data_IF_969687337552
#
_entry.id   IF_969687337552
#
_cell.length_a   1.000
_cell.length_b   1.000
_cell.length_c   1.000
_cell.angle_alpha   90.00
_cell.angle_beta   90.00
_cell.angle_gamma   90.00
#
_symmetry.space_group_name_H-M   'P 1'
#
loop_
_entity.id
_entity.type
_entity.pdbx_description
1 polymer ?
#
# COMPACT_ATOMS: atom_id res chain seq x y z
N UNK A 1 -19.22 3.34 -16.85
CA UNK A 1 -19.54 3.84 -15.67
C UNK A 1 -18.00 4.96 -15.46
N UNK A 2 -17.58 5.95 -14.72
CA UNK A 2 -16.38 6.50 -14.51
C UNK A 2 -16.14 5.92 -13.22
N UNK A 3 -14.55 5.29 -12.91
CA UNK A 3 -14.18 4.63 -11.83
C UNK A 3 -14.40 5.68 -10.29
N UNK A 4 -14.96 5.47 -9.58
CA UNK A 4 -14.43 6.34 -7.79
C UNK A 4 -13.34 6.58 -7.72
N UNK A 5 -12.68 5.00 -8.07
CA UNK A 5 -11.34 4.63 -7.01
C UNK A 5 -10.53 3.90 -8.13
N UNK A 6 -9.41 3.91 -8.54
CA UNK A 6 -8.20 3.07 -8.71
C UNK A 6 -7.28 2.27 -7.82
N UNK A 7 -7.32 1.24 -7.82
CA UNK A 7 -6.25 0.69 -6.42
C UNK A 7 -5.42 0.19 -7.32
N UNK A 8 -3.88 0.53 -6.92
CA UNK A 8 -2.75 -0.05 -7.41
C UNK A 8 -2.26 -1.02 -6.56
N UNK A 9 -2.09 -2.15 -7.16
CA UNK A 9 -1.52 -3.88 -6.80
C UNK A 9 -0.05 -4.11 -6.95
N UNK A 10 0.78 -3.44 -6.06
CA UNK A 10 2.65 -3.81 -6.66
C UNK A 10 2.66 -5.31 -7.04
N UNK A 11 2.78 -5.99 -7.90
CA UNK A 11 2.85 -7.23 -7.76
C UNK A 11 4.19 -7.97 -8.24
N UNK A 12 4.69 -9.30 -7.65
CA UNK A 12 6.00 -9.95 -8.29
C UNK A 12 5.45 -11.57 -7.42
N UNK A 13 4.91 -11.93 -8.28
CA UNK A 13 4.82 -13.32 -8.54
C UNK A 13 3.93 -13.35 -7.80
N UNK A 14 2.18 -13.38 -8.06
CA UNK A 14 1.45 -13.38 -6.84
C UNK A 14 -0.06 -14.15 -7.87
N UNK A 15 0.80 -14.94 -8.83
CA UNK A 15 -0.22 -15.34 -9.65
C UNK A 15 -1.35 -16.24 -8.81
N UNK A 16 -1.12 -17.11 -7.45
CA UNK A 16 -2.09 -17.78 -7.04
C UNK A 16 -3.06 -17.38 -6.40
N UNK A 17 -2.33 -15.96 -6.29
CA UNK A 17 -3.17 -14.60 -4.89
C UNK A 17 -4.66 -13.95 -6.18
N UNK A 18 -4.18 -13.60 -7.05
CA UNK A 18 -4.78 -12.56 -7.78
C UNK A 18 -5.72 -12.77 -8.38
N UNK A 19 -6.76 -14.34 -8.62
CA UNK A 19 -7.76 -14.32 -9.15
C UNK A 19 -8.84 -14.54 -7.67
N UNK A 20 -8.54 -14.46 -7.12
CA UNK A 20 -9.29 -14.12 -5.88
C UNK A 20 -9.13 -12.57 -5.52
N UNK A 21 -8.06 -11.85 -5.42
CA UNK A 21 -8.18 -10.48 -5.21
C UNK A 21 -8.57 -9.61 -5.86
N UNK A 22 -8.77 -9.90 -7.26
CA UNK A 22 -9.49 -9.26 -8.29
C UNK A 22 -10.85 -9.62 -8.16
N UNK A 23 -11.49 -10.52 -7.76
CA UNK A 23 -12.29 -11.12 -8.21
C UNK A 23 -13.16 -10.21 -6.50
N UNK A 24 -12.78 -10.09 -5.78
CA UNK A 24 -13.00 -9.29 -4.73
C UNK A 24 -13.34 -7.62 -4.54
N UNK A 25 -12.83 -7.35 -5.89
CA UNK A 25 -12.54 -6.00 -6.12
C UNK A 25 -14.28 -5.22 -6.67
N UNK A 26 -14.69 -4.17 -5.58
CA UNK A 26 -16.20 -3.49 -6.17
C UNK A 26 -16.15 -3.18 -7.59
N UNK A 27 -17.17 -3.33 -8.43
CA UNK A 27 -17.49 -2.66 -9.57
C UNK A 27 -17.18 -1.49 -9.84
N UNK A 28 -17.49 -0.32 -8.94
CA UNK A 28 -17.29 1.26 -8.94
C UNK A 28 -15.16 1.23 -8.83
N UNK A 29 -14.54 -0.01 -8.40
CA UNK A 29 -13.03 0.50 -8.46
C UNK A 29 -12.36 -0.12 -10.07
N UNK A 30 -11.55 0.16 -10.37
CA UNK A 30 -10.34 -0.02 -10.93
C UNK A 30 -9.19 -0.40 -11.08
N UNK A 31 -8.95 -1.74 -11.22
CA UNK A 31 -7.54 -2.78 -11.21
C UNK A 31 -6.10 -1.64 -11.70
N UNK A 32 -5.27 -1.65 -10.92
CA UNK A 32 -3.58 -1.51 -11.57
C UNK A 32 -2.81 -2.09 -11.08
N UNK A 33 -2.93 -3.37 -11.73
CA UNK A 33 -1.90 -4.08 -11.13
C UNK A 33 -0.19 -3.76 -12.00
N UNK A 34 0.53 -3.70 -11.11
CA UNK A 34 1.83 -3.18 -11.34
C UNK A 34 2.71 -4.16 -11.59
N UNK A 35 3.68 -5.12 -12.51
CA UNK A 35 4.32 -6.00 -12.34
C UNK A 35 5.62 -5.67 -12.17
N UNK A 36 6.08 -6.03 -11.38
CA UNK A 36 7.78 -5.70 -10.87
C UNK A 36 8.54 -7.23 -11.26
N UNK A 37 8.54 -7.63 -12.65
CA UNK A 37 9.52 -8.54 -12.69
C UNK A 37 8.72 -9.85 -12.68
N UNK A 38 7.58 -10.37 -12.18
CA UNK A 38 6.98 -11.86 -12.62
C UNK A 38 7.66 -12.89 -13.25
N UNK A 39 7.39 -13.65 -13.29
CA UNK A 39 7.86 -14.98 -14.47
C UNK A 39 6.63 -16.16 -13.70
N UNK A 40 5.71 -16.43 -13.11
CA UNK A 40 4.72 -16.85 -12.79
C UNK A 40 3.38 -17.38 -13.75
N UNK A 41 3.04 -15.90 -14.51
CA UNK A 41 2.00 -15.94 -15.39
C UNK A 41 1.04 -14.57 -14.70
N UNK A 42 1.55 -14.03 -13.49
CA UNK A 42 0.94 -13.05 -12.77
C UNK A 42 0.37 -11.92 -13.39
N UNK A 43 1.06 -11.04 -14.49
CA UNK A 43 0.63 -10.38 -15.75
C UNK A 43 -0.64 -10.27 -16.52
N UNK A 44 -0.35 -11.58 -16.98
CA UNK A 44 -1.24 -12.56 -17.98
C UNK A 44 -2.61 -12.65 -17.36
N UNK A 45 -3.00 -13.22 -15.76
CA UNK A 45 -3.72 -13.62 -15.29
C UNK A 45 -4.63 -12.04 -14.78
N UNK A 46 -3.69 -11.35 -14.51
CA UNK A 46 -4.67 -9.85 -14.58
C UNK A 46 -4.76 -9.15 -15.66
N UNK A 47 -4.70 -9.34 -16.66
CA UNK A 47 -4.92 -9.03 -17.90
C UNK A 47 -6.39 -9.58 -17.78
N UNK A 48 -6.45 -10.85 -18.37
CA UNK A 48 -7.32 -11.85 -18.04
C UNK A 48 -8.74 -11.06 -17.47
N UNK A 49 -8.58 -10.94 -16.39
CA UNK A 49 -8.90 -10.74 -15.17
C UNK A 49 -9.88 -9.01 -15.10
N UNK A 50 -9.21 -8.27 -16.39
CA UNK A 50 -9.79 -6.84 -16.75
C UNK A 50 -8.80 -5.62 -15.80
N UNK A 51 -7.35 -6.08 -15.40
CA UNK A 51 -6.97 -5.38 -14.79
C UNK A 51 -6.11 -4.26 -15.89
N UNK A 52 -5.61 -3.01 -15.35
CA UNK A 52 -4.84 -2.32 -16.15
C UNK A 52 -3.42 -2.85 -15.73
N UNK A 53 -2.79 -3.71 -16.17
CA UNK A 53 -1.31 -4.18 -16.13
C UNK A 53 0.18 -2.95 -16.50
N UNK A 54 0.85 -2.68 -15.68
CA UNK A 54 1.66 -1.73 -16.08
C UNK A 54 2.94 -2.37 -15.70
N UNK A 55 3.83 -2.23 -16.28
CA UNK A 55 5.46 -2.53 -16.00
C UNK A 55 5.94 -2.13 -15.00
N UNK A 56 7.01 -2.04 -13.71
CA UNK A 56 6.99 -1.27 -13.26
C UNK A 56 9.10 -0.76 -13.73
N UNK A 57 9.19 0.07 -13.61
CA UNK A 57 10.24 1.02 -14.52
C UNK A 57 11.93 0.41 -14.24
N UNK A 58 11.46 0.18 -12.50
CA UNK A 58 12.82 -0.63 -12.02
C UNK A 58 11.89 -1.43 -11.08
N UNK A 59 13.27 -2.39 -10.00
CA UNK A 59 12.78 -3.24 -9.27
C UNK A 59 12.62 -2.29 -8.02
N UNK A 60 11.13 -2.63 -6.79
CA UNK A 60 11.22 -2.07 -5.89
C UNK A 60 9.97 -1.78 -5.56
N UNK A 61 9.16 -2.06 -4.39
CA UNK A 61 7.92 -1.51 -3.71
C UNK A 61 7.49 -0.19 -4.39
N UNK A 62 8.18 0.68 -3.69
CA UNK A 62 8.30 2.29 -4.08
C UNK A 62 7.95 2.65 -5.74
N UNK A 63 8.77 1.75 -6.26
CA UNK A 63 8.77 2.07 -7.81
C UNK A 63 7.66 1.28 -8.70
N UNK A 64 7.07 0.38 -8.26
CA UNK A 64 5.87 -0.45 -8.55
C UNK A 64 4.44 0.70 -8.05
N UNK A 65 4.53 0.75 -6.61
CA UNK A 65 3.40 1.52 -6.35
C UNK A 65 3.57 3.07 -7.04
N UNK A 66 4.46 3.59 -7.16
CA UNK A 66 4.64 5.11 -7.73
C UNK A 66 4.02 4.95 -9.37
N UNK A 67 4.94 4.02 -9.71
CA UNK A 67 4.02 3.62 -11.25
C UNK A 67 2.58 3.53 -11.50
N UNK A 68 2.05 2.81 -10.47
CA UNK A 68 0.84 2.60 -10.43
C UNK A 68 0.10 3.74 -10.06
N UNK A 69 0.76 4.79 -9.67
CA UNK A 69 0.39 6.15 -8.88
C UNK A 69 -0.05 7.35 -10.14
N UNK A 70 0.94 7.10 -10.80
CA UNK A 70 1.15 7.77 -12.10
C UNK A 70 0.27 7.42 -13.00
N UNK A 71 0.02 5.85 -13.38
CA UNK A 71 -0.79 5.11 -14.43
C UNK A 71 -2.25 5.53 -14.20
N UNK A 72 -2.93 5.93 -12.55
CA UNK A 72 -3.73 6.10 -12.12
C UNK A 72 -4.83 7.13 -12.77
N UNK A 73 -6.40 6.63 -13.05
CA UNK A 73 -6.78 7.62 -13.72
C UNK A 73 -7.80 8.69 -13.07
N UNK A 74 -8.74 7.51 -11.83
CA UNK A 74 -9.68 8.06 -11.08
C UNK A 74 -9.47 9.16 -9.94
N UNK A 75 -10.69 9.95 -9.55
CA UNK A 75 -9.70 11.29 -8.75
C UNK A 75 -9.55 10.61 -7.11
N UNK A 76 -9.96 9.14 -7.01
CA UNK A 76 -8.63 8.83 -5.49
C UNK A 76 -8.00 7.49 -6.25
N UNK A 77 -6.93 7.37 -5.37
CA UNK A 77 -6.35 6.34 -5.40
C UNK A 77 -5.76 5.57 -4.26
N UNK A 78 -6.42 4.09 -4.29
CA UNK A 78 -5.98 3.23 -3.51
C UNK A 78 -4.58 2.37 -3.61
N UNK A 79 -4.14 1.69 -2.63
CA UNK A 79 -2.86 1.06 -2.84
C UNK A 79 -3.41 -0.61 -1.58
N UNK A 80 -2.83 -1.71 -2.28
CA UNK A 80 -2.90 -2.38 -1.01
C UNK A 80 -1.42 -3.67 -1.41
N UNK A 81 -1.60 -4.60 -1.32
CA UNK A 81 -0.26 -5.65 -1.79
C UNK A 81 -1.79 -6.77 -2.42
N UNK A 82 -0.99 -7.65 -3.17
CA UNK A 82 -1.78 -8.21 -4.58
C UNK A 82 -1.57 -9.73 -4.06
N UNK A 83 -1.15 -9.88 -2.47
CA UNK A 83 -0.85 -11.22 -1.86
C UNK A 83 -2.59 -11.81 -1.39
N UNK A 84 -3.43 -10.79 -1.08
CA UNK A 84 -4.41 -11.44 -0.64
C UNK A 84 -4.70 -11.29 0.91
N UNK A 85 -3.32 -11.10 1.45
CA UNK A 85 -3.60 -10.56 3.15
C UNK A 85 -4.70 -9.43 3.14
N UNK A 86 -5.12 -8.62 2.38
CA UNK A 86 -6.10 -7.66 2.41
C UNK A 86 -7.42 -8.05 1.77
N UNK A 87 -8.47 -8.06 2.75
CA UNK A 87 -9.90 -8.68 1.44
C UNK A 87 -10.86 -6.82 0.77
N UNK A 88 -10.48 -6.61 -0.44
CA UNK A 88 -10.43 -5.62 -1.20
C UNK A 88 -11.93 -5.06 -1.35
N UNK A 89 -13.20 -6.24 -0.81
CA UNK A 89 -14.39 -5.71 -0.59
C UNK A 89 -14.63 -4.22 0.59
N UNK A 90 -13.56 -4.55 1.82
CA UNK A 90 -13.50 -3.48 2.14
C UNK A 90 -12.53 -2.10 1.70
N UNK A 91 -13.15 -2.03 0.47
CA UNK A 91 -11.87 -0.49 -0.01
C UNK A 91 -12.36 0.71 0.38
N UNK A 92 -13.91 -0.13 0.25
CA UNK A 92 -15.03 1.87 0.63
C UNK A 92 -14.30 2.13 2.17
N UNK A 93 -14.26 1.24 2.96
CA UNK A 93 -13.61 1.46 4.40
C UNK A 93 -12.03 3.24 4.37
N UNK A 94 -11.36 2.90 3.39
CA UNK A 94 -10.19 3.76 2.93
C UNK A 94 -10.77 4.54 2.15
N UNK A 95 -11.64 4.83 1.16
CA UNK A 95 -12.03 5.39 0.28
C UNK A 95 -12.78 6.56 0.52
N UNK A 96 -14.31 6.22 1.34
CA UNK A 96 -15.58 6.54 1.85
C UNK A 96 -14.87 8.06 2.64
N UNK A 97 -13.94 8.31 3.18
CA UNK A 97 -13.51 9.07 4.20
C UNK A 97 -12.65 10.46 3.00
N UNK A 98 -11.86 9.70 2.37
CA UNK A 98 -11.45 10.71 1.26
C UNK A 98 -12.04 11.17 0.18
N UNK A 99 -13.58 10.71 0.08
CA UNK A 99 -14.54 11.38 -1.00
C UNK A 99 -15.21 12.15 -0.72
N UNK A 100 -15.60 11.94 0.78
CA UNK A 100 -16.47 12.77 1.52
C UNK A 100 -16.06 13.95 1.83
N UNK A 101 -14.61 14.01 1.85
CA UNK A 101 -13.73 15.17 2.25
C UNK A 101 -12.80 15.36 3.82
N UNK A 102 -13.50 14.37 4.75
CA UNK A 102 -12.98 14.16 5.81
C UNK A 102 -11.90 14.03 6.36
N UNK A 103 -11.37 13.00 5.24
CA UNK A 103 -9.78 13.22 5.42
C UNK A 103 -8.99 13.29 4.21
N UNK A 104 -7.48 13.74 4.06
CA UNK A 104 -6.71 13.64 2.74
C UNK A 104 -5.83 12.13 2.38
N UNK A 105 -5.88 11.67 3.88
CA UNK A 105 -4.86 10.59 3.35
C UNK A 105 -5.84 9.30 4.56
N UNK A 106 -5.89 8.38 4.11
CA UNK A 106 -6.39 7.00 5.04
C UNK A 106 -5.96 5.75 5.48
N UNK A 107 -5.09 5.85 6.49
CA UNK A 107 -4.76 4.33 6.55
C UNK A 107 -5.66 3.11 7.01
N UNK A 108 -5.50 2.01 6.33
CA UNK A 108 -5.91 0.38 6.64
C UNK A 108 -4.99 0.02 7.96
N UNK A 109 -5.83 0.64 9.19
CA UNK A 109 -5.26 -0.17 10.58
C UNK A 109 -5.55 -1.23 10.31
N UNK A 110 -4.17 -2.69 10.06
CA UNK A 110 -4.51 -4.31 10.36
C UNK A 110 -5.19 -4.54 11.53
N UNK A 111 -6.44 -5.05 11.98
CA UNK A 111 -6.89 -6.29 12.45
C UNK A 111 -6.90 -7.69 12.55
N UNK A 112 -5.99 -8.49 12.45
CA UNK A 112 -5.67 -9.48 12.60
C UNK A 112 -6.56 -10.48 13.28
N UNK A 113 -6.97 -11.25 11.87
CA UNK A 113 -8.57 -12.44 11.87
C UNK A 113 -7.99 -13.66 12.39
N UNK A 114 -6.30 -13.90 12.13
CA UNK A 114 -5.87 -15.10 12.71
C UNK A 114 -4.31 -14.72 12.78
N UNK A 115 -3.68 -15.21 14.27
CA UNK A 115 -2.82 -15.06 14.85
C UNK A 115 -1.19 -15.21 13.76
N UNK A 116 -1.70 -15.88 13.26
CA UNK A 116 -0.60 -16.32 12.27
C UNK A 116 -0.47 -15.48 11.22
N UNK A 117 -1.47 -14.81 10.65
CA UNK A 117 -1.91 -13.33 9.62
C UNK A 117 -0.15 -12.60 9.56
N UNK A 118 0.26 -11.81 10.75
CA UNK A 118 1.36 -10.89 11.05
C UNK A 118 1.94 -11.25 11.69
N UNK A 119 3.35 -11.70 11.29
CA UNK A 119 4.02 -12.02 12.27
C UNK A 119 4.85 -11.34 13.30
N UNK A 120 4.74 -11.79 14.67
CA UNK A 120 5.12 -10.91 16.00
C UNK A 120 6.73 -9.89 15.57
N UNK A 121 7.89 -10.41 14.75
CA UNK A 121 8.61 -9.38 15.09
C UNK A 121 8.30 -8.34 14.07
N UNK A 122 7.96 -8.60 12.57
CA UNK A 122 7.06 -7.32 11.84
C UNK A 122 6.03 -6.52 12.40
N UNK A 123 5.79 -7.21 13.57
CA UNK A 123 4.59 -6.23 14.48
C UNK A 123 5.10 -5.34 15.70
N UNK A 124 6.84 -5.84 16.15
CA UNK A 124 7.07 -5.08 17.12
C UNK A 124 7.77 -3.96 16.01
N UNK A 125 8.76 -3.92 15.03
CA UNK A 125 9.42 -3.38 13.96
C UNK A 125 8.24 -2.14 13.92
N UNK A 126 7.31 -2.01 13.50
CA UNK A 126 6.01 -0.98 13.16
C UNK A 126 6.06 -0.60 14.56
N UNK A 127 5.59 -1.15 15.73
CA UNK A 127 4.98 -0.32 16.55
C UNK A 127 6.76 0.23 17.01
N UNK A 128 7.65 -0.05 17.23
CA UNK A 128 8.91 0.78 17.33
C UNK A 128 9.67 1.70 16.13
N UNK A 129 8.80 1.83 14.90
CA UNK A 129 9.16 2.55 14.23
C UNK A 129 8.36 3.80 14.16
N UNK A 130 6.71 2.88 14.76
CA UNK A 130 5.37 4.49 14.75
C UNK A 130 5.84 4.88 15.79
N UNK A 131 6.31 4.53 17.11
CA UNK A 131 6.74 5.47 18.38
C UNK A 131 8.07 6.46 17.76
N UNK A 132 8.73 6.35 17.25
CA UNK A 132 9.69 7.18 17.09
C UNK A 132 9.38 8.66 15.67
N UNK A 133 8.29 7.67 14.72
CA UNK A 133 7.70 8.39 14.30
C UNK A 133 6.50 10.08 15.11
N UNK A 134 5.86 9.42 16.43
CA UNK A 134 5.26 10.14 16.70
C UNK A 134 5.74 10.78 17.71
N UNK A 135 7.18 10.71 18.07
CA UNK A 135 7.68 11.55 18.99
C UNK A 135 8.68 12.77 18.09
N UNK A 136 8.62 12.46 16.43
CA UNK A 136 9.52 13.97 16.40
C UNK A 136 8.17 13.92 15.27
N UNK A 137 6.91 13.93 15.39
CA UNK A 137 5.74 14.57 14.54
C UNK A 137 4.49 14.90 15.29
N UNK A 138 3.61 14.28 16.44
CA UNK A 138 3.09 13.54 17.13
C UNK A 138 2.10 13.11 16.56
N UNK A 139 2.01 12.45 15.29
CA UNK A 139 1.45 12.07 14.39
C UNK A 139 0.81 10.42 15.64
N UNK A 140 -0.44 10.16 15.84
CA UNK A 140 -1.02 9.46 16.22
C UNK A 140 -1.42 8.40 15.17
N UNK A 141 -0.21 7.27 14.55
CA UNK A 141 -0.74 6.60 13.93
C UNK A 141 -0.06 5.58 13.99
N UNK A 142 -0.82 4.28 14.35
CA UNK A 142 -0.71 3.09 14.65
C UNK A 142 -0.18 2.56 13.99
N UNK A 143 -0.86 2.40 12.15
CA UNK A 143 0.01 1.11 11.74
C UNK A 143 0.03 2.03 10.42
N UNK A 144 1.83 1.44 10.03
CA UNK A 144 1.62 1.78 8.32
C UNK A 144 1.50 0.46 7.34
N UNK A 145 0.07 0.44 7.09
CA UNK A 145 0.01 -0.88 6.55
C UNK A 145 -0.02 0.11 4.76
N UNK A 146 0.00 -1.28 3.98
CA UNK A 146 -0.16 -1.33 2.38
C UNK A 146 -1.33 -0.84 2.47
N UNK A 147 -2.65 -0.70 3.14
CA UNK A 147 -4.21 -1.01 2.44
C UNK A 147 -4.13 1.02 2.84
N UNK A 148 -4.60 1.80 2.25
CA UNK A 148 -4.60 2.95 2.42
C UNK A 148 -5.02 3.44 0.75
N UNK A 149 -5.88 4.73 1.21
CA UNK A 149 -6.09 5.87 -0.03
C UNK A 149 -6.19 6.97 0.37
N UNK A 150 -5.94 7.93 -0.57
CA UNK A 150 -5.93 9.53 -0.86
C UNK A 150 -6.41 9.99 -2.16
N UNK A 151 -6.43 11.24 -2.51
CA UNK A 151 -6.98 12.22 -3.50
C UNK A 151 -5.62 12.06 -4.61
N UNK A 152 -5.74 11.71 -5.46
CA UNK A 152 -5.24 11.54 -7.04
C UNK A 152 -3.80 12.77 -6.95
N UNK A 153 -4.23 13.85 -7.21
CA UNK A 153 -3.37 14.75 -7.38
C UNK A 153 -2.56 15.02 -6.04
N UNK A 154 -3.54 15.30 -4.84
CA UNK A 154 -2.51 15.50 -3.68
C UNK A 154 -1.41 14.63 -3.59
N UNK A 155 -1.33 13.21 -3.67
CA UNK A 155 -0.47 12.05 -3.67
C UNK A 155 0.23 12.87 -4.72
N UNK A 156 0.35 12.88 -5.82
CA UNK A 156 1.13 13.43 -7.03
C UNK A 156 2.12 14.40 -6.68
N UNK A 157 0.82 15.45 -6.20
CA UNK A 157 2.07 17.00 -5.39
C UNK A 157 2.65 16.76 -4.62
N UNK A 158 2.91 15.32 -3.45
CA UNK A 158 3.63 15.11 -2.35
C UNK A 158 5.05 14.96 -2.58
N UNK A 159 5.38 14.63 -4.59
CA UNK A 159 6.43 14.93 -5.09
C UNK A 159 8.19 13.29 -4.16
N UNK A 160 7.19 12.28 -4.16
CA UNK A 160 7.69 11.31 -3.65
C UNK A 160 8.78 10.38 -3.91
N UNK A 161 9.97 10.21 -3.27
CA UNK A 161 11.31 9.94 -4.29
C UNK A 161 11.40 8.56 -3.90
N UNK A 162 11.56 7.84 -3.20
CA UNK A 162 11.69 6.62 -2.53
C UNK A 162 11.12 5.74 -3.73
N UNK A 163 11.97 4.90 -3.70
CA UNK A 163 11.47 3.81 -5.25
C UNK A 163 11.54 2.40 -4.38
N UNK A 164 11.80 2.50 -2.79
CA UNK A 164 12.32 1.35 -2.50
C UNK A 164 11.17 0.70 -1.17
N UNK A 165 11.87 0.24 -0.30
CA UNK A 165 10.73 0.45 1.19
C UNK A 165 10.48 1.59 2.11
N UNK A 166 11.18 2.56 1.67
CA UNK A 166 10.52 3.64 2.79
C UNK A 166 9.59 4.61 2.03
N UNK A 167 9.08 3.84 1.01
CA UNK A 167 7.90 5.04 0.18
C UNK A 167 6.69 4.67 1.29
N UNK A 168 5.92 4.02 2.20
CA UNK A 168 5.12 4.05 2.50
C UNK A 168 5.18 5.42 3.86
N UNK A 169 6.63 5.49 4.59
CA UNK A 169 6.73 5.91 5.37
C UNK A 169 6.79 7.56 4.62
N UNK A 170 7.63 7.34 4.01
CA UNK A 170 7.81 8.79 2.88
C UNK A 170 6.35 10.03 2.94
N UNK A 171 5.60 8.85 2.33
CA UNK A 171 3.84 9.45 2.20
C UNK A 171 3.76 9.76 3.08
N UNK A 172 3.40 8.79 4.49
CA UNK A 172 3.32 9.26 5.50
C UNK A 172 3.78 10.60 6.55
N UNK A 173 4.89 10.82 6.28
CA UNK A 173 5.64 11.84 6.41
C UNK A 173 5.69 13.21 6.09
N UNK A 174 5.47 13.37 3.98
CA UNK A 174 5.32 14.35 3.21
C UNK A 174 3.96 14.98 3.38
N UNK A 175 2.77 13.70 3.74
CA UNK A 175 1.53 14.58 3.90
C UNK A 175 1.04 15.01 5.28
N UNK A 176 2.10 14.52 6.52
CA UNK A 176 1.91 15.55 7.08
C UNK A 176 2.37 16.93 7.29
N UNK A 177 4.03 17.17 6.68
CA UNK A 177 4.19 17.93 6.26
C UNK A 177 3.31 19.29 5.70
N UNK A 178 2.69 18.42 4.83
CA UNK A 178 1.72 19.06 4.00
C UNK A 178 0.49 20.03 4.78
N UNK A 179 0.41 19.30 6.12
CA UNK A 179 -1.08 19.71 6.74
C UNK A 179 -2.06 18.85 6.38
N UNK A 180 -1.70 17.62 5.87
CA UNK A 180 -2.23 16.60 5.43
C UNK A 180 -3.50 16.37 6.69
N UNK A 181 -5.01 15.79 6.53
CA UNK A 181 -5.74 15.47 7.27
C UNK A 181 -5.10 13.88 7.32
N UNK A 182 -4.81 12.80 8.16
CA UNK A 182 -4.34 11.73 8.08
C UNK A 182 -5.43 10.87 9.26
N UNK A 183 -6.03 9.64 8.88
CA UNK A 183 -6.49 8.87 9.81
C UNK A 183 -6.93 7.65 9.09
N UNK A 184 -7.03 6.48 10.47
CA UNK A 184 -6.94 5.03 10.71
C UNK A 184 -8.38 5.03 10.15
N UNK A 185 -8.56 3.73 9.57
CA UNK A 185 -9.54 2.88 10.15
C UNK A 185 -9.33 1.50 9.82
N UNK A 186 -9.75 0.35 10.65
CA UNK A 186 -9.81 -1.08 10.88
C UNK A 186 -10.25 -1.28 9.85
N UNK A 187 -9.35 -2.50 9.35
CA UNK A 187 -9.30 -3.45 8.22
C UNK A 187 -8.94 -4.43 8.46
N UNK A 188 -9.74 -5.87 8.02
CA UNK A 188 -8.81 -7.62 8.31
C UNK A 188 -8.31 -7.70 7.10
N UNK A 189 -6.55 -8.29 8.24
CA UNK A 189 -5.71 -8.12 7.74
C UNK A 189 -5.96 -10.31 8.15
N UNK A 190 -5.75 -10.44 6.95
CA UNK A 190 -5.42 -12.24 6.55
C UNK A 190 -4.18 -12.90 6.10
N UNK A 191 -4.13 -14.41 6.25
CA UNK A 191 -2.78 -14.94 5.90
C UNK A 191 -2.77 -14.63 4.43
N UNK A 192 -1.57 -14.28 4.14
CA UNK A 192 -1.03 -14.22 2.76
C UNK A 192 -1.53 -15.47 1.67
N UNK A 193 -1.56 -15.70 0.44
CA UNK A 193 -1.30 -16.47 -0.42
C UNK A 193 0.21 -16.92 -0.77
N UNK A 194 0.95 -17.61 -0.64
CA UNK A 194 2.28 -17.65 -0.82
C UNK A 194 3.15 -17.01 0.22
N UNK A 195 4.77 -16.32 0.07
CA UNK A 195 6.26 -16.44 0.93
C UNK A 195 6.26 -14.71 0.85
N UNK A 196 5.96 -13.98 2.04
CA UNK A 196 6.61 -12.51 2.21
C UNK A 196 8.19 -12.30 0.65
N UNK A 197 7.89 -11.62 0.08
CA UNK A 197 9.40 -11.23 -0.48
C UNK A 197 10.08 -10.10 -0.15
N UNK A 198 9.21 -9.01 0.85
CA UNK A 198 9.81 -7.94 1.62
C UNK A 198 10.55 -8.62 2.65
N UNK A 199 9.45 -8.93 4.06
CA UNK A 199 9.77 -9.33 4.97
C UNK A 199 10.15 -10.41 5.85
N UNK A 200 9.68 -11.65 4.76
CA UNK A 200 9.99 -13.02 5.12
C UNK A 200 11.35 -13.55 4.75
N UNK A 201 12.29 -11.97 4.87
CA UNK A 201 13.88 -12.86 4.78
C UNK A 201 14.98 -11.86 5.88
N UNK A 202 15.71 -12.48 6.63
CA UNK A 202 16.44 -11.62 7.00
C UNK A 202 16.87 -10.37 6.52
N UNK A 203 17.87 -10.34 5.28
CA UNK A 203 18.06 -9.18 5.08
C UNK A 203 16.87 -8.90 4.23
N UNK A 204 15.93 -8.79 3.95
CA UNK A 204 14.53 -8.25 3.26
C UNK A 204 14.23 -6.99 4.65
N UNK A 205 14.14 -7.85 5.66
CA UNK A 205 13.77 -7.26 7.01
C UNK A 205 14.58 -6.09 7.26
N UNK A 206 16.20 -6.15 7.17
CA UNK A 206 16.94 -5.72 7.06
C UNK A 206 16.70 -4.04 6.50
N UNK A 207 16.50 -4.61 5.47
CA UNK A 207 16.82 -3.94 3.97
C UNK A 207 15.52 -2.42 4.19
N UNK A 208 14.46 -2.73 4.73
CA UNK A 208 13.53 -2.26 4.95
C UNK A 208 13.52 -1.37 6.07
N UNK A 209 13.98 -1.81 7.25
CA UNK A 209 14.35 -0.41 8.50
C UNK A 209 15.50 0.03 8.29
N UNK A 210 16.45 -0.51 7.34
CA UNK A 210 17.40 0.67 6.89
C UNK A 210 16.82 1.91 6.44
N UNK A 211 16.04 1.16 5.13
CA UNK A 211 15.11 2.42 4.04
C UNK A 211 14.46 3.33 4.85
N UNK A 212 14.23 2.71 6.26
CA UNK A 212 13.03 3.25 6.89
C UNK A 212 13.57 4.59 7.63
N UNK A 213 14.08 4.11 8.36
CA UNK A 213 15.16 4.65 9.47
C UNK A 213 16.08 6.25 8.65
N UNK A 214 16.55 5.57 7.35
CA UNK A 214 16.86 6.89 6.09
C UNK A 214 15.87 8.01 6.21
N UNK A 215 14.70 7.48 5.65
CA UNK A 215 13.56 8.04 5.50
C UNK A 215 13.15 8.88 6.94
N UNK A 216 13.17 8.61 7.60
CA UNK A 216 13.10 8.85 8.77
C UNK A 216 13.97 10.48 9.37
N UNK A 217 14.72 9.87 9.00
CA UNK A 217 16.11 11.24 9.37
C UNK A 217 16.21 12.56 8.17
N UNK A 218 15.51 11.59 7.10
CA UNK A 218 15.25 12.71 5.93
C UNK A 218 13.93 13.72 6.27
N UNK A 219 13.31 12.85 6.89
CA UNK A 219 11.69 14.21 6.61
C UNK A 219 11.29 14.05 7.92
N UNK A 220 11.87 13.60 9.03
CA UNK A 220 11.15 13.91 10.65
C UNK A 220 11.89 14.72 11.33
#
# INVERSE_FOLDING_TARGET
>A
MRKRCDIVLPCLNEAAALPGVLAALPEWAGAIVVDNGSNDGSAAIARRAGALVVDAPRRGYGAAVHAGLCAATAPIVAFSDADGSFDLGQLDRVVSPVERGESDLVFGRRRIVTASAWPVHARFANMVLLTMVRQRTGLAVHDLGPFRAGRREQLLALGLEDRRSGYPLELLLRAWRAGARITEVDVDYLPRTGRSKVTGTLRGTVTAVVDMHRTLRRLA
#
